data_IF_632715412334
#
_entry.id   IF_632715412334
#
_cell.length_a   1.000
_cell.length_b   1.000
_cell.length_c   1.000
_cell.angle_alpha   90.00
_cell.angle_beta   90.00
_cell.angle_gamma   90.00
#
_symmetry.space_group_name_H-M   'P 1'
#
loop_
_entity.id
_entity.type
_entity.pdbx_description
1 polymer ?
#
# COMPACT_ATOMS: atom_id res chain seq x y z
N UNK A 1 57.60 -12.71 -4.85
CA UNK A 1 56.12 -12.75 -4.31
C UNK A 1 54.45 -12.04 -4.72
N UNK A 2 54.06 -12.58 -5.12
CA UNK A 2 52.72 -12.16 -5.98
C UNK A 2 51.60 -11.48 -4.63
N UNK A 3 51.39 -10.17 -4.91
CA UNK A 3 50.82 -9.77 -3.69
C UNK A 3 49.17 -10.10 -4.26
N UNK A 4 48.56 -10.54 -3.29
CA UNK A 4 47.00 -11.41 -3.74
C UNK A 4 46.27 -10.20 -4.28
N UNK A 5 45.71 -10.16 -4.74
CA UNK A 5 44.55 -9.20 -5.07
C UNK A 5 43.16 -9.74 -4.79
N UNK A 6 42.77 -9.40 -3.81
CA UNK A 6 41.35 -9.52 -3.22
C UNK A 6 40.55 -10.20 -3.90
N UNK A 7 39.70 -10.77 -4.52
CA UNK A 7 38.57 -11.13 -5.24
C UNK A 7 37.65 -9.93 -4.93
N UNK A 8 37.69 -9.33 -6.07
CA UNK A 8 36.38 -8.26 -6.03
C UNK A 8 35.16 -8.54 -6.17
N UNK A 9 34.73 -8.70 -4.32
CA UNK A 9 33.19 -9.22 -3.84
C UNK A 9 32.37 -8.08 -4.51
N UNK A 10 31.84 -8.70 -5.76
CA UNK A 10 30.09 -7.35 -5.91
C UNK A 10 29.41 -7.61 -5.28
N UNK A 11 29.64 -6.86 -4.10
CA UNK A 11 28.80 -6.39 -3.57
C UNK A 11 27.33 -5.55 -3.68
N UNK A 12 26.53 -6.21 -3.63
CA UNK A 12 25.21 -5.91 -3.84
C UNK A 12 24.74 -4.17 -3.53
N UNK A 13 24.09 -3.72 -4.87
CA UNK A 13 23.89 -2.00 -4.76
C UNK A 13 23.76 -1.62 -2.60
N UNK A 14 24.02 -0.78 -2.37
CA UNK A 14 23.28 -1.05 -0.76
C UNK A 14 21.72 -0.45 -1.20
N UNK A 15 21.29 0.63 -2.15
CA UNK A 15 19.66 1.07 -2.30
C UNK A 15 19.05 -0.73 -2.24
N UNK A 16 19.99 -1.31 -3.05
CA UNK A 16 18.83 -2.72 -2.90
C UNK A 16 18.26 -3.56 -1.72
N UNK A 17 19.56 -3.65 -1.09
CA UNK A 17 19.82 -3.93 0.48
C UNK A 17 18.76 -3.44 1.27
N UNK A 18 18.65 -2.30 1.13
CA UNK A 18 18.07 -1.69 2.32
C UNK A 18 16.46 -1.60 1.69
N UNK A 19 16.38 -1.73 0.43
CA UNK A 19 15.24 -2.14 -0.21
C UNK A 19 14.46 -3.48 -0.30
N UNK A 20 15.46 -4.89 -0.19
CA UNK A 20 15.32 -6.05 0.23
C UNK A 20 14.42 -6.27 1.47
N UNK A 21 15.57 -5.63 2.20
CA UNK A 21 14.78 -5.59 4.20
C UNK A 21 13.50 -4.98 4.07
N UNK A 22 13.14 -3.75 4.14
CA UNK A 22 11.82 -2.99 4.11
C UNK A 22 10.35 -4.17 3.51
N UNK A 23 11.65 -4.76 2.42
CA UNK A 23 10.16 -5.13 0.81
C UNK A 23 10.08 -6.73 1.84
N UNK A 24 10.79 -6.96 2.61
CA UNK A 24 10.93 -8.69 3.29
C UNK A 24 9.75 -8.00 4.30
N UNK A 25 9.99 -7.25 5.29
CA UNK A 25 9.27 -6.88 6.22
C UNK A 25 7.58 -6.79 5.90
N UNK A 26 7.45 -6.18 4.92
CA UNK A 26 6.06 -5.37 4.18
C UNK A 26 5.69 -7.16 3.47
N UNK A 27 6.52 -7.62 2.49
CA UNK A 27 5.90 -9.12 2.08
C UNK A 27 5.50 -10.04 3.54
N UNK A 28 5.82 -10.17 3.88
CA UNK A 28 5.95 -11.19 5.10
C UNK A 28 4.62 -10.83 6.00
N UNK A 29 4.52 -9.04 6.22
CA UNK A 29 3.40 -9.01 6.53
C UNK A 29 2.12 -8.78 5.89
N UNK A 30 2.13 -8.92 4.40
CA UNK A 30 1.04 -8.86 3.12
C UNK A 30 0.54 -10.35 3.60
N UNK A 31 1.23 -11.11 3.25
CA UNK A 31 1.17 -12.56 3.17
C UNK A 31 0.19 -13.13 4.69
N UNK A 32 0.94 -12.87 5.90
CA UNK A 32 0.36 -13.10 7.27
C UNK A 32 -0.92 -12.42 7.18
N UNK A 33 -0.80 -11.22 7.23
CA UNK A 33 -2.73 -10.44 7.58
C UNK A 33 -3.15 -10.55 6.81
N UNK A 34 -2.89 -10.49 5.52
CA UNK A 34 -3.99 -11.13 4.23
C UNK A 34 -4.68 -12.02 4.29
N UNK A 35 -3.50 -13.08 4.68
CA UNK A 35 -3.86 -14.98 5.12
C UNK A 35 -5.39 -14.43 6.36
N UNK A 36 -4.50 -13.82 7.30
CA UNK A 36 -5.56 -13.37 8.72
C UNK A 36 -6.75 -12.40 8.07
N UNK A 37 -6.89 -11.74 7.85
CA UNK A 37 -8.08 -11.00 7.24
C UNK A 37 -9.11 -11.63 6.22
N UNK A 38 -8.15 -12.35 5.52
CA UNK A 38 -9.39 -13.71 4.74
C UNK A 38 -9.73 -14.44 5.56
N UNK A 39 -9.12 -15.60 6.10
CA UNK A 39 -10.10 -15.78 6.91
C UNK A 39 -11.40 -15.46 8.40
N UNK A 40 -10.92 -14.22 8.82
CA UNK A 40 -11.66 -13.98 9.76
C UNK A 40 -12.67 -12.89 8.59
N UNK A 41 -12.86 -12.83 7.25
CA UNK A 41 -13.71 -11.52 6.42
C UNK A 41 -13.94 -10.79 6.96
N UNK A 42 -12.74 -10.14 6.75
CA UNK A 42 -13.13 -8.30 7.64
C UNK A 42 -13.60 -8.00 6.43
N UNK A 43 -14.46 -7.02 6.51
CA UNK A 43 -14.71 -5.96 5.04
C UNK A 43 -13.56 -4.99 5.07
N UNK A 44 -13.05 -4.49 3.86
CA UNK A 44 -12.17 -3.35 3.46
C UNK A 44 -10.65 -3.81 3.72
N UNK A 45 -10.22 -5.27 3.87
CA UNK A 45 -9.49 -5.86 3.84
C UNK A 45 -7.95 -5.05 3.28
N UNK A 46 -8.42 -4.91 2.02
CA UNK A 46 -7.42 -4.19 0.91
C UNK A 46 -6.77 -3.09 1.66
N UNK A 47 -8.29 -1.98 2.45
CA UNK A 47 -7.83 -0.40 2.92
C UNK A 47 -6.75 -0.62 4.08
N UNK A 48 -6.96 -1.69 5.03
CA UNK A 48 -6.38 -2.27 6.18
C UNK A 48 -4.84 -2.34 5.49
N UNK A 49 -4.57 -3.50 4.89
CA UNK A 49 -3.24 -3.34 3.90
C UNK A 49 -2.71 -2.63 3.36
N UNK A 50 -3.51 -1.39 2.67
CA UNK A 50 -2.41 -0.55 2.15
C UNK A 50 -2.34 0.45 3.34
N UNK A 51 -3.09 0.50 4.61
CA UNK A 51 -2.25 1.72 5.86
C UNK A 51 -1.17 1.11 5.82
N UNK A 52 -1.23 -0.41 6.40
CA UNK A 52 -0.25 -1.80 6.50
C UNK A 52 1.04 -1.14 5.65
N UNK A 53 1.23 -1.13 4.26
CA UNK A 53 2.25 -0.90 3.33
C UNK A 53 2.46 1.09 3.86
N UNK A 54 1.51 1.63 3.78
CA UNK A 54 2.18 2.77 3.65
C UNK A 54 2.66 3.09 4.71
N UNK A 55 2.60 2.72 6.64
CA UNK A 55 3.40 2.99 7.25
C UNK A 55 4.56 2.40 6.83
N UNK A 56 5.13 1.54 6.00
CA UNK A 56 6.59 1.00 6.59
C UNK A 56 6.66 1.54 5.07
N UNK A 57 6.41 1.93 4.04
CA UNK A 57 7.11 2.74 3.02
C UNK A 57 7.20 4.33 3.65
N UNK A 58 6.24 5.17 4.43
CA UNK A 58 6.98 6.06 4.78
C UNK A 58 8.27 5.97 5.49
N UNK A 59 8.06 5.23 6.90
CA UNK A 59 8.59 5.17 7.99
C UNK A 59 10.28 4.94 7.47
N UNK A 60 10.23 3.87 6.42
CA UNK A 60 11.42 3.57 6.05
C UNK A 60 12.16 4.65 4.93
N UNK A 61 11.23 5.46 3.92
CA UNK A 61 11.14 6.64 3.14
C UNK A 61 12.17 7.57 4.11
N UNK A 62 11.79 7.85 5.43
CA UNK A 62 12.31 8.63 6.89
C UNK A 62 13.51 8.50 6.65
N UNK A 63 14.01 6.85 7.40
CA UNK A 63 15.60 6.26 7.81
C UNK A 63 16.08 6.27 6.31
N UNK A 64 15.80 6.07 4.99
CA UNK A 64 16.35 5.85 4.19
C UNK A 64 17.29 6.96 3.73
N UNK A 65 16.08 7.92 2.84
CA UNK A 65 16.09 9.39 2.96
C UNK A 65 16.56 9.14 1.18
N UNK A 66 16.28 7.95 0.62
CA UNK A 66 17.09 7.62 -1.23
C UNK A 66 15.94 7.93 -2.07
N UNK A 67 16.30 8.56 -3.28
CA UNK A 67 15.25 8.44 -4.27
C UNK A 67 15.05 7.10 -5.01
N UNK A 68 13.26 6.83 -4.79
CA UNK A 68 13.28 5.52 -5.58
C UNK A 68 13.18 4.25 -4.39
N UNK A 69 13.13 4.19 -3.11
CA UNK A 69 13.41 3.42 -2.15
C UNK A 69 11.87 2.58 -1.92
N UNK A 70 11.28 3.76 -1.82
CA UNK A 70 9.50 3.12 -2.14
C UNK A 70 9.64 2.06 -2.92
N UNK A 71 9.61 2.11 -4.89
CA UNK A 71 9.51 1.43 -5.52
C UNK A 71 10.07 0.11 -5.79
N UNK A 72 11.43 0.51 -4.80
CA UNK A 72 11.96 -0.80 -5.10
C UNK A 72 11.98 -1.96 -3.94
N UNK A 73 11.28 -1.06 -2.83
CA UNK A 73 10.74 -2.08 -1.55
C UNK A 73 9.23 -2.14 -2.10
N UNK A 74 8.66 -1.53 -2.84
CA UNK A 74 7.31 -2.42 -3.62
C UNK A 74 7.57 -3.67 -4.56
N UNK A 75 8.42 -3.74 -5.06
CA UNK A 75 9.09 -4.47 -6.22
C UNK A 75 9.27 -6.28 -5.60
N UNK A 76 9.99 -5.65 -4.70
CA UNK A 76 10.83 -6.62 -3.49
C UNK A 76 9.51 -7.63 -3.03
N UNK A 77 8.28 -6.43 -2.07
CA UNK A 77 7.12 -7.43 -1.54
C UNK A 77 6.57 -7.39 -2.64
N UNK A 78 5.80 -7.16 -3.78
CA UNK A 78 5.52 -7.79 -4.72
C UNK A 78 6.12 -9.37 -5.19
N UNK A 79 7.21 -9.07 -5.81
CA UNK A 79 7.71 -10.36 -6.33
C UNK A 79 7.55 -11.76 -4.95
N UNK A 80 7.94 -10.66 -3.28
CA UNK A 80 7.79 -11.83 -2.39
C UNK A 80 6.33 -12.55 -2.58
N UNK A 81 5.03 -11.93 -2.62
CA UNK A 81 3.97 -11.78 -2.67
C UNK A 81 3.64 -13.19 -3.44
N UNK A 82 4.19 -13.03 -5.01
CA UNK A 82 3.77 -14.29 -6.07
C UNK A 82 4.20 -15.37 -5.65
N UNK A 83 5.47 -15.42 -4.59
CA UNK A 83 5.57 -16.96 -4.37
C UNK A 83 4.41 -17.36 -3.13
N UNK A 84 3.58 -16.96 -2.94
CA UNK A 84 2.80 -17.10 -1.60
C UNK A 84 1.46 -17.88 -1.82
N UNK A 85 1.17 -19.04 -1.48
CA UNK A 85 0.39 -20.55 -1.95
C UNK A 85 -1.24 -19.74 -2.04
N UNK A 86 -0.90 -18.16 -2.67
CA UNK A 86 -2.63 -17.91 -2.76
C UNK A 86 -2.68 -17.86 -4.22
N UNK A 87 -1.70 -18.38 -5.32
CA UNK A 87 -1.72 -17.91 -6.50
C UNK A 87 -1.20 -16.86 -7.03
N UNK A 88 -1.32 -17.10 -8.06
CA UNK A 88 -0.52 -16.04 -9.06
C UNK A 88 -1.81 -15.10 -9.67
N UNK A 89 -2.29 -14.45 -8.77
CA UNK A 89 -3.53 -13.41 -8.96
C UNK A 89 -2.51 -12.16 -9.21
N UNK A 90 -3.23 -11.50 -9.57
CA UNK A 90 -2.22 -10.41 -10.20
C UNK A 90 -2.38 -9.09 -9.81
N UNK A 91 -4.25 -8.85 -9.05
CA UNK A 91 -4.85 -8.11 -8.33
C UNK A 91 -3.73 -7.38 -7.69
N UNK A 92 -3.37 -8.47 -6.35
CA UNK A 92 -2.51 -8.04 -5.08
C UNK A 92 -1.30 -7.33 -5.69
N UNK A 93 -0.62 -7.74 -6.42
CA UNK A 93 1.02 -7.35 -6.97
C UNK A 93 0.91 -5.46 -7.64
N UNK A 94 -0.65 -5.95 -8.28
CA UNK A 94 -0.36 -4.78 -9.01
C UNK A 94 -1.46 -3.73 -7.51
N UNK A 95 -1.48 -4.20 -6.79
CA UNK A 95 -1.66 -3.10 -5.73
C UNK A 95 -0.24 -2.73 -5.04
N UNK A 96 0.31 -3.65 -4.53
CA UNK A 96 1.61 -3.36 -4.07
C UNK A 96 2.66 -2.61 -4.67
N UNK A 97 2.65 -2.58 -6.23
CA UNK A 97 3.54 -1.73 -6.94
C UNK A 97 2.78 0.02 -6.86
N UNK A 98 1.34 -0.30 -7.33
CA UNK A 98 0.54 0.92 -7.31
C UNK A 98 1.01 2.06 -6.20
N UNK A 99 1.24 1.58 -4.65
CA UNK A 99 1.05 1.74 -3.27
C UNK A 99 2.34 2.23 -3.16
N UNK A 100 3.53 1.56 -3.67
CA UNK A 100 4.95 1.76 -4.21
C UNK A 100 5.24 3.17 -4.81
N UNK A 101 4.58 3.51 -6.00
CA UNK A 101 4.84 3.98 -6.83
C UNK A 101 3.54 5.62 -6.03
N UNK A 102 3.06 5.43 -5.50
CA UNK A 102 2.06 6.78 -5.04
C UNK A 102 2.78 7.28 -3.26
N UNK A 103 3.35 6.35 -2.94
CA UNK A 103 4.12 7.02 -2.03
C UNK A 103 5.63 7.80 -2.69
N UNK A 104 6.32 6.73 -3.84
CA UNK A 104 7.38 7.54 -4.09
C UNK A 104 7.14 8.87 -4.93
N UNK A 105 5.99 8.88 -5.43
CA UNK A 105 5.67 10.60 -6.36
C UNK A 105 5.53 11.22 -5.46
N UNK A 106 4.63 10.34 -4.01
CA UNK A 106 4.25 11.91 -2.96
C UNK A 106 5.25 12.60 -2.50
N UNK A 107 6.68 11.84 -1.82
CA UNK A 107 8.21 12.23 -1.21
C UNK A 107 8.96 12.83 -2.57
N UNK A 108 8.81 12.34 -4.01
CA UNK A 108 9.03 12.89 -5.16
C UNK A 108 8.70 14.59 -4.95
N UNK A 109 7.51 14.87 -5.28
CA UNK A 109 6.70 15.87 -5.34
C UNK A 109 6.67 16.96 -4.59
N UNK A 110 6.41 16.27 -2.83
CA UNK A 110 6.15 16.93 -1.81
C UNK A 110 7.52 17.11 -1.03
N UNK A 111 8.52 18.13 -1.06
CA UNK A 111 9.64 18.09 0.08
C UNK A 111 9.37 18.33 1.37
N UNK A 112 7.93 17.99 1.93
CA UNK A 112 8.23 18.41 3.28
C UNK A 112 7.90 16.75 3.65
N UNK A 113 8.17 15.68 4.47
CA UNK A 113 8.18 14.60 4.07
C UNK A 113 6.96 14.15 5.38
N UNK A 114 6.41 15.15 6.23
CA UNK A 114 5.33 15.24 7.01
C UNK A 114 4.01 14.69 6.17
N UNK A 115 4.10 16.52 5.23
CA UNK A 115 2.64 16.38 4.81
C UNK A 115 2.69 15.21 3.19
N UNK A 116 4.31 14.65 2.83
CA UNK A 116 4.12 13.38 1.72
C UNK A 116 3.54 12.22 2.38
N UNK A 117 4.14 11.88 3.83
CA UNK A 117 3.48 10.73 4.30
C UNK A 117 1.68 11.21 4.36
N UNK A 118 1.28 12.23 4.94
CA UNK A 118 0.11 12.13 4.86
C UNK A 118 -1.42 12.22 3.88
N UNK A 119 -0.55 12.46 2.46
CA UNK A 119 -1.13 12.97 1.32
C UNK A 119 -0.67 11.25 0.39
N UNK A 120 0.66 11.03 1.15
CA UNK A 120 0.35 9.42 0.29
C UNK A 120 -0.52 8.20 0.68
N UNK A 121 -0.96 8.69 2.30
CA UNK A 121 -1.95 7.76 3.02
C UNK A 121 -3.02 7.86 2.22
N UNK A 122 -3.74 8.97 1.74
CA UNK A 122 -4.73 9.45 1.61
C UNK A 122 -5.11 8.81 0.42
N UNK A 123 -4.00 9.17 -0.79
CA UNK A 123 -3.85 8.45 -2.32
C UNK A 123 -3.72 7.12 -2.28
N UNK A 124 -3.09 6.53 -1.42
CA UNK A 124 -2.65 4.94 -1.61
C UNK A 124 -4.08 4.04 -1.07
N UNK A 125 -5.29 4.89 -0.02
CA UNK A 125 -6.15 4.32 0.91
C UNK A 125 -7.43 4.15 -0.38
N UNK A 126 -7.23 5.39 -0.84
CA UNK A 126 -8.23 5.64 -2.16
C UNK A 126 -8.36 4.73 -3.36
N UNK A 127 -6.86 5.01 -3.70
CA UNK A 127 -6.35 4.20 -4.77
C UNK A 127 -6.82 2.25 -4.43
N UNK A 128 -6.77 1.87 -3.42
CA UNK A 128 -6.98 0.39 -2.89
C UNK A 128 -8.05 0.35 -3.19
N UNK A 129 -9.26 1.41 -2.77
CA UNK A 129 -10.78 0.26 -2.68
C UNK A 129 -10.60 0.55 -4.65
N UNK A 130 -10.70 1.48 -5.05
CA UNK A 130 -10.85 1.91 -6.72
C UNK A 130 -10.38 0.67 -7.43
N UNK A 131 -8.80 0.18 -6.81
CA UNK A 131 -8.04 -1.29 -7.30
C UNK A 131 -9.25 -2.17 -7.22
N UNK A 132 -9.48 -2.28 -6.39
CA UNK A 132 -10.61 -3.73 -5.87
C UNK A 132 -11.65 -3.62 -6.19
N UNK A 133 -12.27 -2.23 -6.38
CA UNK A 133 -13.89 -1.95 -7.80
C UNK A 133 -12.73 -2.76 -8.89
N UNK A 134 -11.63 -2.37 -9.57
CA UNK A 134 -11.65 -2.85 -10.87
C UNK A 134 -11.35 -3.87 -11.04
N UNK A 135 -10.93 -4.83 -10.13
CA UNK A 135 -10.31 -6.43 -10.35
C UNK A 135 -11.98 -7.15 -9.91
N UNK A 136 -12.56 -6.69 -8.70
CA UNK A 136 -14.14 -7.28 -9.19
C UNK A 136 -14.70 -7.01 -9.97
N UNK A 137 -14.67 -6.04 -11.46
CA UNK A 137 -15.32 -5.55 -12.24
C UNK A 137 -14.73 -6.62 -13.33
N UNK A 138 -13.05 -7.00 -13.61
CA UNK A 138 -13.05 -7.83 -13.94
C UNK A 138 -12.89 -8.95 -13.74
N UNK A 139 -12.99 -9.75 -12.45
CA UNK A 139 -13.33 -11.04 -12.19
C UNK A 139 -14.84 -11.57 -12.31
N UNK A 140 -15.73 -10.48 -12.57
CA UNK A 140 -17.12 -11.02 -12.49
C UNK A 140 -17.63 -10.58 -13.45
N UNK A 141 -17.00 -9.58 -14.47
CA UNK A 141 -17.25 -9.06 -15.99
C UNK A 141 -18.38 -8.16 -15.50
N UNK A 142 -19.15 -8.16 -16.87
CA UNK A 142 -19.99 -6.91 -17.66
C UNK A 142 -21.75 -8.18 -16.66
N UNK A 143 -21.48 -9.15 -16.25
CA UNK A 143 -22.45 -10.22 -16.26
C UNK A 143 -23.24 -9.92 -14.39
N UNK A 144 -22.16 -8.68 -13.98
CA UNK A 144 -22.88 -8.26 -12.71
C UNK A 144 -23.68 -7.65 -13.01
N UNK A 145 -23.51 -6.64 -14.78
CA UNK A 145 -24.50 -5.53 -14.41
C UNK A 145 -26.07 -6.10 -14.97
N UNK A 146 -26.50 -7.65 -14.75
CA UNK A 146 -27.76 -7.97 -15.27
C UNK A 146 -28.00 -8.81 -13.78
N UNK A 147 -27.28 -8.88 -12.56
CA UNK A 147 -27.57 -8.90 -11.20
C UNK A 147 -27.90 -7.85 -10.66
N UNK A 148 -27.26 -7.18 -10.97
CA UNK A 148 -27.45 -6.00 -10.17
C UNK A 148 -28.51 -5.12 -11.07
N UNK A 149 -28.87 -4.83 -12.57
CA UNK A 149 -30.43 -4.66 -12.56
C UNK A 149 -31.45 -5.16 -11.90
N UNK A 150 -31.53 -6.42 -11.72
CA UNK A 150 -32.39 -7.04 -11.35
C UNK A 150 -32.45 -6.90 -9.67
N UNK A 151 -32.10 -6.52 -9.10
CA UNK A 151 -31.72 -6.34 -7.58
C UNK A 151 -31.88 -5.02 -7.37
N UNK A 152 -31.63 -3.79 -7.91
CA UNK A 152 -31.95 -2.64 -8.39
C UNK A 152 -33.48 -2.27 -8.84
N UNK A 153 -33.70 -3.09 -9.60
CA UNK A 153 -35.47 -3.26 -9.89
C UNK A 153 -36.12 -3.32 -8.53
N UNK A 154 -35.47 -4.38 -7.75
CA UNK A 154 -35.98 -4.72 -6.12
C UNK A 154 -35.63 -4.06 -4.95
N UNK A 155 -34.73 -3.21 -5.33
CA UNK A 155 -34.34 -2.03 -4.04
C UNK A 155 -35.27 -0.62 -4.40
N UNK A 156 -35.62 -0.20 -5.74
CA UNK A 156 -35.86 0.87 -6.34
C UNK A 156 -37.82 0.73 -5.84
N UNK A 157 -38.09 -0.16 -6.15
CA UNK A 157 -39.53 -0.57 -5.28
C UNK A 157 -39.78 -0.61 -3.79
N UNK A 158 -38.49 -0.90 -3.53
CA UNK A 158 -38.77 -1.01 -1.70
C UNK A 158 -38.12 0.11 -0.83
N UNK A 159 -37.50 1.23 -1.48
CA UNK A 159 -36.39 1.95 -0.75
C UNK A 159 -37.01 3.67 -1.00
N UNK A 160 -37.59 3.84 -2.28
CA UNK A 160 -38.00 5.39 -2.56
C UNK A 160 -36.81 6.31 -1.94
N UNK A 161 -35.84 6.03 -2.60
CA UNK A 161 -34.42 6.91 -2.50
C UNK A 161 -34.58 7.84 -3.33
N UNK A 162 -34.28 8.93 -3.02
CA UNK A 162 -34.06 10.06 -4.28
C UNK A 162 -32.69 9.89 -4.36
N UNK A 163 -31.97 10.00 -5.82
CA UNK A 163 -30.93 10.23 -6.32
C UNK A 163 -29.99 10.75 -5.93
N UNK A 164 -30.29 11.98 -5.72
CA UNK A 164 -29.51 13.13 -5.23
C UNK A 164 -28.74 12.95 -3.87
N UNK A 165 -28.72 11.78 -2.97
CA UNK A 165 -28.61 11.48 -1.71
C UNK A 165 -26.97 10.64 -1.74
N UNK A 166 -27.17 9.42 -2.73
CA UNK A 166 -26.57 8.70 -3.52
C UNK A 166 -24.94 9.22 -3.45
N UNK A 167 -24.55 10.20 -4.08
CA UNK A 167 -23.44 10.92 -4.06
C UNK A 167 -22.72 11.32 -3.07
N UNK A 168 -23.43 11.71 -2.07
CA UNK A 168 -22.79 12.59 -0.87
C UNK A 168 -22.66 11.33 0.19
N UNK A 169 -23.18 10.02 0.02
CA UNK A 169 -22.91 9.20 0.79
C UNK A 169 -21.71 8.54 0.38
N UNK A 170 -21.32 8.35 -1.04
CA UNK A 170 -20.22 7.84 -1.82
C UNK A 170 -18.84 8.66 -1.47
N UNK A 171 -18.83 10.17 -1.52
CA UNK A 171 -18.02 11.29 -1.11
C UNK A 171 -17.76 11.18 0.25
N UNK A 172 -18.62 10.82 0.93
CA UNK A 172 -18.31 11.09 2.82
C UNK A 172 -17.56 9.51 2.88
N UNK A 173 -18.45 8.49 2.39
CA UNK A 173 -17.40 7.12 2.63
C UNK A 173 -15.43 7.34 1.99
N UNK A 174 -15.20 7.93 0.72
CA UNK A 174 -14.10 8.03 0.06
C UNK A 174 -13.38 9.14 1.19
N UNK A 175 -14.36 9.77 1.45
CA UNK A 175 -13.28 11.11 2.71
C UNK A 175 -13.06 10.26 4.08
N UNK A 176 -13.77 9.51 4.62
CA UNK A 176 -13.62 8.94 5.99
C UNK A 176 -12.72 7.96 5.78
N UNK A 177 -12.65 6.74 4.77
CA UNK A 177 -11.25 5.97 4.21
C UNK A 177 -10.00 6.66 3.78
N UNK A 178 -9.96 8.17 3.40
CA UNK A 178 -9.11 8.53 2.71
C UNK A 178 -8.37 9.30 4.94
N UNK A 179 -9.07 9.65 5.49
CA UNK A 179 -8.92 9.98 6.65
C UNK A 179 -7.93 9.15 7.09
N UNK A 180 -8.41 7.72 7.33
CA UNK A 180 -7.58 6.64 7.86
C UNK A 180 -6.48 6.70 7.31
N UNK A 181 -6.29 6.33 5.79
CA UNK A 181 -5.83 6.48 5.34
C UNK A 181 -4.46 7.60 5.71
N UNK A 182 -4.57 8.82 5.61
CA UNK A 182 -3.56 10.02 6.37
C UNK A 182 -3.04 10.09 7.58
N UNK A 183 -4.37 9.54 8.42
CA UNK A 183 -3.61 8.91 9.63
C UNK A 183 -2.41 7.72 10.29
N UNK A 184 -2.67 6.65 8.73
CA UNK A 184 -1.62 5.73 8.89
C UNK A 184 -0.45 6.59 8.06
N UNK A 185 -0.34 7.47 7.37
CA UNK A 185 0.66 8.03 6.93
C UNK A 185 1.59 9.01 7.68
N UNK A 186 0.97 9.94 7.85
CA UNK A 186 1.14 10.55 9.20
C UNK A 186 1.90 9.82 10.62
N UNK A 187 1.41 8.72 10.57
CA UNK A 187 2.15 7.74 11.91
C UNK A 187 3.39 7.01 11.31
N UNK A 188 3.39 6.41 9.95
CA UNK A 188 4.59 6.17 9.78
C UNK A 188 5.66 7.02 9.86
N UNK A 189 5.11 8.28 9.53
CA UNK A 189 6.12 9.65 9.22
C UNK A 189 6.67 9.52 10.94
N UNK A 190 5.65 9.80 11.33
CA UNK A 190 6.08 10.04 13.56
C UNK A 190 6.97 8.39 13.60
N UNK A 191 6.57 7.61 13.36
CA UNK A 191 7.65 6.17 13.43
C UNK A 191 9.12 6.68 13.15
N UNK A 192 9.03 6.99 11.93
CA UNK A 192 9.98 7.16 11.24
C UNK A 192 10.99 8.20 11.67
N UNK A 193 10.60 9.41 12.13
CA UNK A 193 11.08 10.21 13.10
C UNK A 193 11.53 10.21 14.35
N UNK A 194 10.90 9.28 15.13
CA UNK A 194 11.57 8.56 16.37
C UNK A 194 12.90 7.75 16.14
N UNK A 195 12.36 7.09 15.32
CA UNK A 195 13.17 5.87 15.29
C UNK A 195 14.85 6.24 14.47
N UNK A 196 14.75 8.01 13.90
CA UNK A 196 15.90 8.67 13.53
C UNK A 196 16.26 9.07 15.17
N UNK A 197 15.52 9.70 15.53
CA UNK A 197 16.48 9.83 16.95
C UNK A 197 16.90 9.36 17.84
N UNK A 198 16.57 8.49 17.77
CA UNK A 198 17.23 7.07 18.58
C UNK A 198 18.47 6.41 18.18
N UNK A 199 18.56 6.74 16.62
CA UNK A 199 19.91 5.92 16.09
C UNK A 199 20.83 7.14 16.36
N UNK A 200 20.54 8.62 16.24
CA UNK A 200 21.21 9.99 16.59
C UNK A 200 21.95 9.43 18.47
N UNK A 201 21.32 9.11 19.16
CA UNK A 201 21.07 8.99 20.48
C UNK A 201 22.45 7.82 20.97
N UNK A 202 22.45 6.46 19.41
CA UNK A 202 23.08 5.76 19.85
C UNK A 202 24.67 5.98 19.49
N UNK A 203 24.78 6.85 18.63
CA UNK A 203 25.78 7.00 18.02
C UNK A 203 27.02 8.10 18.87
N UNK A 204 26.15 8.93 19.60
CA UNK A 204 26.46 10.11 20.63
C UNK A 204 27.32 9.84 21.71
#
# INVERSE_FOLDING_TARGET
MLTQTEPYRKVFPQAWREAAVFGALWGAGEITLGAFLTATRIPLTGVIMACFGVIILTSGQMLIGRRGFALRTALVCAGLRSLSPGGLIFGPMFAILLQGAIVAAAFYILRKPSIAGIVSGFLVTIASILQGLIVKLFVYGLDLWLIYTSLLAKAEDLLHLHAGQGWLAVGLFFLIVGLIGSTAGGFGWRLGVAALSREEQLRG
#
